data_IF_435593023055
#
_entry.id   IF_435593023055
#
_cell.length_a   1.000
_cell.length_b   1.000
_cell.length_c   1.000
_cell.angle_alpha   90.00
_cell.angle_beta   90.00
_cell.angle_gamma   90.00
#
_symmetry.space_group_name_H-M   'P 1'
#
loop_
_entity.id
_entity.type
_entity.pdbx_description
1 polymer ?
#
# COMPACT_ATOMS: atom_id res chain seq x y z
N UNK A 1 108.15 -25.90 -6.71
CA UNK A 1 107.42 -27.42 -6.66
C UNK A 1 106.59 -26.86 -7.72
N UNK A 2 106.29 -27.79 -8.97
CA UNK A 2 104.99 -27.52 -9.83
C UNK A 2 104.48 -26.57 -10.22
N UNK A 3 104.65 -26.08 -11.49
CA UNK A 3 103.99 -26.82 -13.21
C UNK A 3 102.64 -26.28 -13.13
N UNK A 4 102.51 -25.07 -13.94
CA UNK A 4 102.66 -24.95 -15.57
C UNK A 4 101.28 -25.36 -15.88
N UNK A 5 101.02 -23.87 -16.76
CA UNK A 5 100.37 -23.91 -18.39
C UNK A 5 98.73 -24.26 -18.62
N UNK A 6 98.07 -23.76 -18.88
CA UNK A 6 97.16 -23.69 -20.10
C UNK A 6 95.91 -24.41 -20.45
N UNK A 7 94.45 -24.17 -20.89
CA UNK A 7 93.71 -24.22 -22.01
C UNK A 7 93.01 -23.87 -21.99
N UNK A 8 92.06 -23.09 -22.90
CA UNK A 8 90.00 -23.04 -23.51
C UNK A 8 90.28 -24.64 -23.79
N UNK A 9 88.84 -25.44 -23.27
CA UNK A 9 88.06 -25.87 -24.58
C UNK A 9 87.19 -26.48 -23.35
N UNK A 10 85.26 -26.19 -24.21
CA UNK A 10 84.39 -26.80 -24.28
C UNK A 10 84.49 -28.24 -23.57
N UNK A 11 83.34 -28.58 -22.88
CA UNK A 11 82.49 -29.98 -23.30
C UNK A 11 81.39 -30.41 -22.14
N UNK A 12 80.30 -29.97 -22.63
CA UNK A 12 79.49 -31.38 -22.04
C UNK A 12 78.35 -31.47 -21.20
N UNK A 13 77.08 -30.95 -21.36
CA UNK A 13 75.61 -30.94 -20.48
C UNK A 13 75.62 -32.51 -20.16
N UNK A 14 74.71 -32.89 -18.59
CA UNK A 14 73.38 -33.17 -18.53
C UNK A 14 73.27 -32.90 -17.40
N UNK A 15 71.96 -32.25 -17.30
CA UNK A 15 70.72 -32.62 -16.79
C UNK A 15 70.54 -32.94 -15.19
N UNK A 16 70.26 -31.34 -14.42
CA UNK A 16 68.81 -32.21 -13.11
C UNK A 16 68.74 -30.87 -13.36
N UNK A 17 67.32 -30.83 -13.82
CA UNK A 17 66.39 -29.45 -13.15
C UNK A 17 65.53 -30.10 -12.03
N UNK A 18 65.98 -29.06 -10.92
CA UNK A 18 65.18 -29.27 -9.66
C UNK A 18 65.03 -27.82 -9.74
N UNK A 19 64.07 -27.01 -10.13
CA UNK A 19 63.45 -26.14 -10.01
C UNK A 19 61.80 -26.38 -9.01
N UNK A 20 62.31 -26.92 -7.93
CA UNK A 20 61.08 -26.90 -7.25
C UNK A 20 60.19 -25.35 -6.52
N UNK A 21 59.95 -24.27 -7.53
CA UNK A 21 59.39 -23.20 -6.93
C UNK A 21 58.45 -23.82 -6.87
N UNK A 22 57.78 -23.87 -5.37
CA UNK A 22 56.49 -23.81 -5.24
C UNK A 22 55.82 -23.06 -5.32
N UNK A 23 54.94 -22.94 -6.31
CA UNK A 23 53.86 -21.36 -6.39
C UNK A 23 52.75 -22.17 -5.90
N UNK A 24 52.81 -22.01 -4.76
CA UNK A 24 51.49 -22.00 -3.89
C UNK A 24 50.66 -21.37 -4.60
N UNK A 25 50.02 -22.13 -5.48
CA UNK A 25 48.07 -21.48 -6.10
C UNK A 25 47.81 -21.33 -5.19
N UNK A 26 48.10 -20.32 -3.77
CA UNK A 26 46.78 -19.42 -2.85
C UNK A 26 45.61 -19.59 -4.48
N UNK A 27 45.06 -19.97 -4.74
CA UNK A 27 43.73 -19.21 -5.21
C UNK A 27 42.79 -18.19 -3.86
N UNK A 28 42.76 -16.93 -4.89
CA UNK A 28 42.38 -16.48 -3.81
C UNK A 28 40.34 -16.72 -3.78
N UNK A 29 40.75 -17.02 -2.36
CA UNK A 29 39.47 -17.62 -2.23
C UNK A 29 38.86 -16.29 -1.73
N UNK A 30 37.88 -15.74 -2.08
CA UNK A 30 37.22 -14.55 -2.49
C UNK A 30 35.79 -15.39 -1.30
N UNK A 31 36.12 -15.34 0.16
CA UNK A 31 35.25 -15.65 0.60
C UNK A 31 34.31 -14.68 0.41
N UNK A 32 32.89 -14.90 -0.64
CA UNK A 32 32.08 -14.13 -1.02
C UNK A 32 30.88 -13.63 0.55
N UNK A 33 31.23 -12.99 1.25
CA UNK A 33 30.89 -12.39 2.43
C UNK A 33 29.69 -11.23 1.71
N UNK A 34 28.97 -11.69 1.22
CA UNK A 34 28.09 -10.99 1.03
C UNK A 34 26.65 -11.37 0.36
N UNK A 35 27.11 -13.10 -0.46
CA UNK A 35 25.89 -13.11 -1.24
C UNK A 35 24.68 -14.47 -0.39
N UNK A 36 23.92 -14.30 0.31
CA UNK A 36 23.12 -14.88 0.92
C UNK A 36 22.91 -16.03 0.84
N UNK A 37 23.16 -16.95 1.28
CA UNK A 37 22.75 -18.51 1.25
C UNK A 37 21.20 -18.97 0.66
N UNK A 38 21.18 -19.61 -0.26
CA UNK A 38 19.78 -20.45 -0.44
C UNK A 38 19.98 -21.51 -2.10
N UNK A 39 18.76 -22.08 -2.14
CA UNK A 39 18.32 -23.44 -2.93
C UNK A 39 18.50 -22.59 -4.33
N UNK A 40 17.95 -21.04 -4.39
CA UNK A 40 18.13 -20.50 -5.70
C UNK A 40 19.09 -20.80 -6.55
N UNK A 41 20.77 -20.42 -5.97
CA UNK A 41 21.98 -20.88 -6.53
C UNK A 41 22.10 -21.89 -7.48
N UNK A 42 21.24 -22.70 -7.06
CA UNK A 42 21.15 -24.38 -8.17
C UNK A 42 20.18 -23.85 -9.51
N UNK A 43 19.88 -22.89 -9.63
CA UNK A 43 18.53 -22.82 -11.04
C UNK A 43 18.83 -21.20 -11.15
N UNK A 44 19.51 -20.28 -10.84
CA UNK A 44 19.87 -18.82 -11.08
C UNK A 44 21.49 -18.58 -11.31
N UNK A 45 21.81 -17.71 -12.15
CA UNK A 45 23.51 -17.66 -12.69
C UNK A 45 23.30 -15.96 -12.30
N UNK A 46 24.39 -15.28 -12.48
CA UNK A 46 24.77 -13.62 -12.69
C UNK A 46 24.31 -13.24 -11.91
N UNK A 47 24.79 -13.65 -10.56
CA UNK A 47 24.20 -13.51 -8.88
C UNK A 47 25.44 -12.41 -8.22
N UNK A 48 24.25 -11.13 -8.32
CA UNK A 48 25.19 -10.19 -7.88
C UNK A 48 24.22 -9.52 -6.45
N UNK A 49 25.26 -9.25 -5.70
CA UNK A 49 24.64 -8.39 -4.68
C UNK A 49 24.38 -6.94 -4.97
N UNK A 50 23.20 -5.93 -4.98
CA UNK A 50 23.14 -4.52 -4.76
C UNK A 50 23.46 -3.89 -3.79
N UNK A 51 23.91 -2.40 -3.24
CA UNK A 51 23.06 -1.85 -2.06
C UNK A 51 21.59 -1.44 -2.08
N UNK A 52 21.75 -2.00 -0.71
CA UNK A 52 20.43 -1.91 0.46
C UNK A 52 19.76 -3.70 0.61
N UNK A 53 21.06 -4.43 0.72
CA UNK A 53 20.48 -6.16 0.62
C UNK A 53 19.51 -6.14 -0.49
N UNK A 54 20.04 -5.72 -2.12
CA UNK A 54 18.98 -6.39 -3.10
C UNK A 54 20.06 -7.49 -3.48
N UNK A 55 19.68 -8.25 -3.58
CA UNK A 55 19.81 -10.05 -4.35
C UNK A 55 19.80 -9.62 -5.90
N UNK A 56 19.93 -9.64 -7.25
CA UNK A 56 20.07 -9.35 -8.58
C UNK A 56 20.25 -11.05 -8.88
N UNK A 57 19.58 -11.65 -9.72
CA UNK A 57 20.23 -12.78 -10.70
C UNK A 57 19.11 -13.30 -11.59
N UNK A 58 19.59 -13.98 -12.82
CA UNK A 58 19.07 -14.71 -13.68
C UNK A 58 18.36 -16.00 -13.53
N UNK A 59 17.14 -16.42 -13.19
CA UNK A 59 16.88 -17.39 -13.15
C UNK A 59 15.83 -18.15 -13.54
N UNK A 60 16.21 -19.71 -13.63
CA UNK A 60 15.53 -20.30 -14.52
C UNK A 60 13.82 -20.21 -14.19
N UNK A 61 13.00 -20.64 -15.40
CA UNK A 61 11.95 -20.81 -15.12
C UNK A 61 11.36 -22.40 -15.69
N UNK A 62 10.05 -22.79 -15.67
CA UNK A 62 9.89 -24.02 -15.72
C UNK A 62 9.81 -24.38 -17.03
N UNK A 63 10.18 -23.59 -17.98
CA UNK A 63 10.24 -23.13 -19.59
C UNK A 63 11.46 -23.59 -20.09
N UNK A 64 12.49 -23.72 -19.03
CA UNK A 64 13.95 -23.33 -19.07
C UNK A 64 14.40 -22.37 -19.32
N UNK A 65 13.58 -21.34 -19.84
CA UNK A 65 13.89 -19.46 -19.99
C UNK A 65 14.66 -19.17 -18.53
N UNK A 66 15.49 -17.86 -18.77
CA UNK A 66 15.97 -17.24 -17.85
C UNK A 66 14.93 -15.69 -17.51
N UNK A 67 14.92 -15.55 -16.37
CA UNK A 67 13.78 -14.37 -16.30
C UNK A 67 15.07 -13.60 -15.25
N UNK A 68 14.84 -12.14 -15.30
CA UNK A 68 15.47 -11.40 -14.06
C UNK A 68 15.18 -11.15 -12.63
N UNK A 69 15.52 -11.17 -11.93
CA UNK A 69 14.84 -11.47 -10.88
C UNK A 69 15.31 -10.64 -9.79
N UNK A 70 14.75 -9.82 -8.69
CA UNK A 70 15.31 -9.03 -7.48
C UNK A 70 14.59 -9.42 -6.46
N UNK A 71 15.48 -9.64 -5.43
CA UNK A 71 14.84 -10.01 -3.87
C UNK A 71 15.59 -9.11 -2.47
N UNK A 72 14.72 -8.37 -1.67
CA UNK A 72 15.90 -7.38 -1.04
C UNK A 72 15.61 -8.84 0.56
N UNK A 73 17.13 -9.84 0.58
CA UNK A 73 17.48 -10.74 1.50
C UNK A 73 17.15 -10.26 2.57
N UNK A 74 17.75 -8.87 3.19
CA UNK A 74 17.69 -8.86 4.55
C UNK A 74 16.39 -8.86 5.19
N UNK A 75 15.02 -8.67 4.28
CA UNK A 75 14.25 -9.48 5.03
C UNK A 75 13.33 -10.95 4.82
N UNK A 76 14.28 -11.27 4.44
CA UNK A 76 14.21 -12.98 4.32
C UNK A 76 14.81 -13.41 5.53
N UNK A 77 13.71 -15.01 5.70
CA UNK A 77 14.11 -16.01 6.81
C UNK A 77 14.21 -17.04 6.37
N UNK A 78 15.61 -17.82 6.79
CA UNK A 78 15.54 -19.02 5.96
C UNK A 78 15.93 -19.05 4.99
N UNK A 79 15.40 -19.94 3.95
CA UNK A 79 15.99 -20.16 2.20
C UNK A 79 15.68 -19.42 1.23
N UNK A 80 16.26 -19.11 0.36
CA UNK A 80 15.91 -18.04 -0.31
C UNK A 80 15.61 -19.23 -1.58
N UNK A 81 14.94 -19.31 -2.27
CA UNK A 81 14.27 -20.40 -3.44
C UNK A 81 13.93 -19.44 -4.79
N UNK A 82 14.13 -20.27 -6.32
CA UNK A 82 13.66 -19.88 -7.18
C UNK A 82 12.24 -20.24 -7.44
N UNK A 83 11.11 -19.54 -7.33
CA UNK A 83 9.73 -19.74 -7.61
C UNK A 83 9.44 -19.39 -9.30
N UNK A 84 9.90 -20.33 -10.47
CA UNK A 84 9.53 -20.05 -11.50
C UNK A 84 10.42 -18.88 -12.33
N UNK A 85 11.54 -18.46 -12.17
CA UNK A 85 12.28 -17.25 -12.72
C UNK A 85 12.27 -16.07 -11.36
N UNK A 86 11.66 -16.40 -10.50
CA UNK A 86 11.13 -15.44 -9.39
C UNK A 86 12.04 -15.65 -7.64
N UNK A 87 12.77 -14.92 -8.06
CA UNK A 87 13.72 -14.81 -6.49
C UNK A 87 12.65 -14.99 -4.91
N UNK A 88 12.50 -15.27 -3.82
CA UNK A 88 10.99 -15.68 -3.51
C UNK A 88 12.27 -16.38 -1.76
N UNK A 89 11.68 -15.93 -0.89
CA UNK A 89 11.62 -16.19 0.51
C UNK A 89 10.45 -15.96 1.62
N UNK A 90 10.68 -17.11 2.47
CA UNK A 90 9.37 -16.33 3.91
C UNK A 90 10.39 -15.29 4.07
N UNK A 91 9.53 -14.47 4.38
CA UNK A 91 9.44 -13.23 5.09
C UNK A 91 9.75 -13.02 6.65
N UNK A 92 10.38 -12.64 7.14
CA UNK A 92 10.41 -12.53 8.52
C UNK A 92 9.50 -11.86 9.51
N UNK A 93 8.41 -12.65 10.48
CA UNK A 93 7.53 -11.64 10.54
C UNK A 93 7.77 -10.26 11.54
N UNK A 94 6.68 -9.51 11.16
CA UNK A 94 6.46 -7.89 10.91
C UNK A 94 7.96 -7.22 10.12
N UNK A 95 7.72 -8.01 9.32
CA UNK A 95 8.10 -7.40 8.24
C UNK A 95 7.20 -7.23 6.79
N UNK A 96 5.73 -7.88 7.19
CA UNK A 96 5.03 -8.35 5.99
C UNK A 96 4.29 -6.34 6.34
N UNK A 97 4.23 -5.24 5.24
CA UNK A 97 3.30 -4.12 4.92
C UNK A 97 1.79 -3.69 5.94
N UNK A 98 1.97 -3.09 7.29
CA UNK A 98 0.45 -3.05 7.75
C UNK A 98 -0.24 -2.95 6.69
N UNK A 99 -1.80 -3.83 7.24
CA UNK A 99 -2.76 -3.17 6.64
C UNK A 99 -3.03 -1.57 6.65
N UNK A 100 -3.69 -1.46 5.16
CA UNK A 100 -4.35 0.15 5.03
C UNK A 100 -4.59 0.34 3.59
N UNK A 101 -5.18 1.52 3.78
CA UNK A 101 -6.17 1.79 2.30
C UNK A 101 -4.77 2.68 1.30
N UNK A 102 -4.43 2.94 1.95
CA UNK A 102 -2.78 3.76 0.73
C UNK A 102 -1.90 2.13 0.35
N UNK A 103 -2.37 1.10 0.08
CA UNK A 103 -2.03 -0.14 -0.92
C UNK A 103 -2.88 -0.13 -1.77
N UNK A 104 -3.95 1.12 -2.01
CA UNK A 104 -5.05 1.04 -3.10
C UNK A 104 -4.30 2.14 -4.33
N UNK A 105 -3.05 3.09 -3.62
CA UNK A 105 -2.78 4.53 -4.64
C UNK A 105 -1.33 4.25 -4.11
N UNK A 106 -0.29 3.35 -3.26
CA UNK A 106 1.10 3.37 -3.68
C UNK A 106 1.45 1.99 -3.82
N UNK A 107 2.83 2.50 -4.43
CA UNK A 107 4.18 1.21 -4.92
C UNK A 107 4.87 1.07 -4.55
N UNK A 108 5.79 0.04 -5.00
CA UNK A 108 7.30 -0.26 -4.08
C UNK A 108 7.11 -0.28 -2.68
N UNK A 109 5.88 -0.99 -2.06
CA UNK A 109 5.68 -0.61 -0.67
C UNK A 109 6.35 -1.89 0.42
N UNK A 110 7.47 -1.43 1.31
CA UNK A 110 8.05 -2.27 2.23
C UNK A 110 8.59 -1.96 3.60
N UNK A 111 8.62 -2.46 4.38
CA UNK A 111 9.16 -2.16 5.86
C UNK A 111 10.11 -2.73 6.28
N UNK A 112 11.05 -1.22 6.91
CA UNK A 112 12.23 -1.39 6.79
C UNK A 112 12.38 -0.92 8.62
N UNK A 113 12.09 -1.84 9.91
CA UNK A 113 12.28 -1.89 10.64
C UNK A 113 10.65 -1.34 11.61
N UNK A 114 10.60 -0.04 11.91
CA UNK A 114 9.53 0.79 12.27
C UNK A 114 9.21 1.36 10.76
N UNK A 115 9.70 1.91 10.22
CA UNK A 115 9.71 2.62 8.85
C UNK A 115 8.38 1.84 7.85
N UNK A 116 7.70 2.56 7.13
CA UNK A 116 7.16 1.74 6.22
C UNK A 116 7.47 2.96 4.99
N UNK A 117 7.54 2.25 4.09
CA UNK A 117 8.59 3.19 3.22
C UNK A 117 7.58 2.65 1.50
N UNK A 118 7.22 4.08 0.62
CA UNK A 118 6.53 3.15 -0.44
C UNK A 118 6.29 4.50 -1.27
N UNK A 119 6.47 4.70 -2.69
CA UNK A 119 6.10 5.45 -3.35
C UNK A 119 4.52 5.66 -4.01
N UNK A 120 3.82 6.89 -3.46
CA UNK A 120 2.79 7.07 -3.36
C UNK A 120 2.24 8.14 -4.24
N UNK A 121 0.67 7.86 -5.38
CA UNK A 121 0.46 8.44 -5.56
C UNK A 121 -0.14 10.36 -5.44
N UNK A 122 0.51 11.15 -6.35
CA UNK A 122 -0.28 12.66 -5.68
C UNK A 122 -1.61 12.69 -6.55
N UNK A 123 -2.34 14.10 -6.19
CA UNK A 123 -3.38 14.21 -6.84
C UNK A 123 -3.35 14.54 -8.22
N UNK A 124 -1.79 14.95 -8.94
CA UNK A 124 -1.93 15.57 -9.91
C UNK A 124 -1.79 14.24 -10.49
N UNK A 125 -1.32 12.74 -10.30
CA UNK A 125 -0.66 11.64 -11.21
C UNK A 125 0.72 11.08 -10.75
N UNK A 126 0.90 12.10 -10.69
CA UNK A 126 2.64 12.53 -10.28
C UNK A 126 3.02 11.35 -9.15
N UNK A 127 3.92 10.86 -9.30
CA UNK A 127 4.63 9.85 -7.46
C UNK A 127 5.59 10.03 -6.74
N UNK A 128 4.99 10.17 -5.46
CA UNK A 128 6.28 10.66 -4.42
C UNK A 128 6.50 9.34 -3.41
N UNK A 129 7.91 9.35 -3.08
CA UNK A 129 8.56 8.63 -2.75
C UNK A 129 8.21 9.17 -0.83
N UNK A 130 7.49 8.45 0.07
CA UNK A 130 7.31 8.67 1.24
C UNK A 130 7.66 7.65 2.19
N UNK A 131 7.90 7.87 3.81
CA UNK A 131 8.20 6.90 4.95
C UNK A 131 7.32 7.53 5.72
N UNK A 132 6.52 6.24 7.08
CA UNK A 132 5.90 6.57 7.90
C UNK A 132 6.46 5.69 9.14
N UNK A 133 6.50 6.12 10.35
CA UNK A 133 6.80 5.13 11.36
C UNK A 133 5.73 5.02 11.47
N UNK A 134 5.22 3.50 11.33
CA UNK A 134 3.90 2.91 11.08
C UNK A 134 3.65 1.75 12.40
N UNK A 135 4.05 1.96 13.32
CA UNK A 135 4.47 1.20 14.75
C UNK A 135 3.47 2.13 15.69
N UNK A 136 3.40 3.21 15.17
CA UNK A 136 2.55 4.40 16.36
C UNK A 136 1.44 4.53 15.59
N UNK A 137 0.97 3.74 14.99
CA UNK A 137 -0.82 4.34 14.01
C UNK A 137 -1.76 2.78 14.69
N UNK A 138 -2.75 3.72 15.07
CA UNK A 138 -3.55 3.09 16.06
C UNK A 138 -4.69 3.08 15.03
N UNK A 139 -4.49 3.05 13.77
CA UNK A 139 -5.41 3.29 12.77
C UNK A 139 -4.87 3.02 11.24
N UNK A 140 -5.82 3.23 10.46
CA UNK A 140 -5.68 2.91 8.85
C UNK A 140 -4.25 3.96 8.64
N UNK A 141 -3.61 3.31 7.79
CA UNK A 141 -3.00 4.31 7.45
C UNK A 141 -3.33 4.32 5.25
N UNK A 142 -3.15 5.74 5.29
CA UNK A 142 -3.61 6.40 3.68
C UNK A 142 -2.30 6.99 3.48
N UNK A 143 -2.82 7.29 2.32
CA UNK A 143 -2.08 8.19 1.40
C UNK A 143 -2.65 9.42 0.65
N UNK A 144 -2.31 10.29 1.32
CA UNK A 144 -2.58 11.97 1.49
C UNK A 144 -1.89 12.39 1.05
N UNK A 145 -2.34 12.70 -0.76
CA UNK A 145 -1.28 13.28 -1.36
C UNK A 145 -0.55 13.03 -1.67
N UNK A 146 0.70 11.85 -1.82
CA UNK A 146 1.55 11.25 -2.03
C UNK A 146 2.78 11.21 -0.49
N UNK A 147 1.80 11.31 0.61
CA UNK A 147 2.31 11.03 1.99
C UNK A 147 1.69 10.19 2.51
N UNK A 148 2.74 8.92 3.15
CA UNK A 148 1.54 8.15 4.32
C UNK A 148 1.89 9.08 5.44
N UNK A 149 0.30 8.38 5.78
CA UNK A 149 -0.16 9.45 7.04
C UNK A 149 -1.40 8.39 8.16
N UNK A 150 -1.11 8.16 9.21
CA UNK A 150 -2.09 7.73 10.18
C UNK A 150 -2.85 8.03 10.90
N UNK A 151 -4.16 7.44 10.85
CA UNK A 151 -5.19 7.72 11.71
C UNK A 151 -5.16 7.98 12.85
N UNK A 152 -4.89 8.51 13.58
CA UNK A 152 -4.80 8.49 15.21
C UNK A 152 -3.57 8.24 16.06
N UNK A 153 -2.30 8.79 15.88
CA UNK A 153 -1.64 9.02 16.46
C UNK A 153 -0.33 10.07 16.20
N UNK A 154 -0.10 11.27 17.10
CA UNK A 154 0.30 12.07 17.12
C UNK A 154 1.26 12.86 15.45
N UNK A 155 0.91 13.79 15.20
CA UNK A 155 1.79 13.80 13.80
C UNK A 155 0.90 14.89 12.47
N UNK A 156 0.19 15.76 13.18
CA UNK A 156 0.30 17.45 12.18
C UNK A 156 -0.90 17.07 10.62
N UNK A 157 -1.20 15.39 10.51
CA UNK A 157 -1.81 15.98 9.65
C UNK A 157 -3.80 15.74 9.68
N UNK A 158 -4.60 16.82 8.73
CA UNK A 158 -5.98 16.85 9.33
C UNK A 158 -6.66 15.23 9.27
N UNK A 159 -7.16 14.92 10.56
CA UNK A 159 -7.87 13.91 10.72
C UNK A 159 -8.96 13.19 9.95
N UNK A 160 -8.66 12.25 9.21
CA UNK A 160 -9.32 11.75 7.55
C UNK A 160 -10.63 11.48 8.73
N UNK A 161 -12.11 11.56 8.45
CA UNK A 161 -13.46 10.73 9.36
C UNK A 161 -12.98 9.46 9.07
N UNK A 162 -13.61 8.64 10.02
CA UNK A 162 -13.67 7.01 9.84
C UNK A 162 -14.84 7.01 9.58
N UNK A 163 -15.49 5.92 8.30
CA UNK A 163 -16.38 5.20 7.84
C UNK A 163 -16.20 3.99 6.79
N UNK A 164 -16.87 3.56 6.47
CA UNK A 164 -17.37 2.32 5.99
C UNK A 164 -16.73 3.05 4.44
N UNK A 165 -16.76 4.06 3.54
CA UNK A 165 -16.22 4.34 2.70
C UNK A 165 -14.89 4.01 2.47
N UNK A 166 -14.24 3.67 3.35
CA UNK A 166 -12.53 3.47 3.07
C UNK A 166 -12.50 2.35 2.74
N UNK A 167 -13.32 1.16 2.86
CA UNK A 167 -13.23 0.05 2.28
C UNK A 167 -13.44 -0.12 0.42
N UNK A 168 -13.87 0.86 -0.49
CA UNK A 168 -14.17 1.16 -1.38
C UNK A 168 -14.13 2.64 -2.04
N UNK A 169 -13.52 3.35 -1.50
CA UNK A 169 -12.56 4.66 -1.36
C UNK A 169 -11.27 4.80 -1.45
N UNK A 170 -10.41 5.34 -2.56
CA UNK A 170 -8.89 5.41 -2.17
C UNK A 170 -8.79 7.27 -2.37
N UNK A 171 -7.59 7.43 -1.88
CA UNK A 171 -6.99 9.07 -1.74
C UNK A 171 -7.79 9.61 -1.20
N UNK A 172 -8.13 9.82 -0.20
CA UNK A 172 -9.10 10.61 0.55
C UNK A 172 -8.29 11.59 1.22
N UNK A 173 -8.63 12.71 1.17
CA UNK A 173 -8.03 13.65 2.42
C UNK A 173 -9.21 14.26 2.96
N UNK A 174 -8.71 15.37 3.37
CA UNK A 174 -9.63 16.36 4.66
C UNK A 174 -9.09 17.90 4.07
N UNK A 175 -9.79 18.59 3.39
CA UNK A 175 -9.38 20.36 3.30
C UNK A 175 -11.20 21.44 3.61
N UNK A 176 -10.35 21.82 4.63
CA UNK A 176 -11.73 23.22 5.25
C UNK A 176 -13.06 22.35 5.84
N UNK A 177 -12.47 21.15 6.18
CA UNK A 177 -13.84 20.17 6.68
C UNK A 177 -14.54 19.47 6.06
N UNK A 178 -13.99 19.35 4.29
CA UNK A 178 -14.84 18.62 3.56
C UNK A 178 -13.56 17.52 3.43
N UNK A 179 -14.59 15.98 3.56
CA UNK A 179 -13.66 14.95 2.97
C UNK A 179 -13.83 14.75 1.21
N UNK A 180 -12.38 14.98 0.83
CA UNK A 180 -12.74 14.29 -0.45
C UNK A 180 -12.34 12.80 -0.62
N UNK A 181 -12.87 12.08 -1.82
CA UNK A 181 -12.38 10.87 -1.89
C UNK A 181 -12.37 10.40 -3.65
N UNK A 182 -11.86 9.07 -4.03
CA UNK A 182 -12.29 8.17 -4.98
C UNK A 182 -12.97 7.36 -4.83
N UNK A 183 -14.03 7.28 -5.22
CA UNK A 183 -14.99 6.15 -4.62
C UNK A 183 -15.25 5.41 -5.77
N UNK A 184 -15.57 3.89 -5.38
CA UNK A 184 -15.61 2.59 -6.49
C UNK A 184 -16.92 2.49 -7.07
N UNK A 185 -17.90 2.83 -8.10
CA UNK A 185 -19.15 2.64 -8.57
C UNK A 185 -19.17 1.21 -8.39
N UNK A 186 -20.82 1.10 -8.51
CA UNK A 186 -20.86 -0.50 -8.75
C UNK A 186 -20.87 -0.92 -10.62
N UNK A 187 -20.43 -0.03 -11.34
CA UNK A 187 -20.12 -1.05 -12.51
C UNK A 187 -18.46 -0.37 -12.66
N UNK A 188 -17.91 -0.68 -11.50
CA UNK A 188 -16.33 -0.34 -11.17
C UNK A 188 -15.75 0.51 -11.79
N UNK A 189 -16.44 1.51 -12.22
CA UNK A 189 -15.48 2.98 -12.19
C UNK A 189 -15.39 3.71 -11.40
N UNK A 190 -14.35 4.38 -11.22
CA UNK A 190 -14.07 5.32 -9.64
C UNK A 190 -14.71 6.66 -10.12
N UNK A 191 -15.17 7.30 -8.93
CA UNK A 191 -16.07 8.75 -9.15
C UNK A 191 -15.14 9.40 -7.87
N UNK A 192 -14.62 10.81 -8.23
CA UNK A 192 -14.25 11.76 -7.37
C UNK A 192 -15.35 12.55 -6.69
N UNK A 193 -15.19 12.16 -5.12
CA UNK A 193 -16.70 12.90 -4.78
C UNK A 193 -16.07 13.59 -3.82
N UNK A 194 -17.10 14.73 -2.77
CA UNK A 194 -16.65 15.30 -1.65
C UNK A 194 -17.95 15.43 -1.36
N UNK A 195 -17.35 15.69 0.34
CA UNK A 195 -18.55 16.07 1.49
C UNK A 195 -18.50 16.86 2.61
N UNK A 196 -19.21 17.75 3.14
CA UNK A 196 -18.87 18.00 4.36
C UNK A 196 -18.88 17.21 5.69
N UNK A 197 -18.24 16.34 5.93
CA UNK A 197 -17.99 15.28 7.23
C UNK A 197 -18.66 16.35 8.32
N UNK A 198 -18.45 17.59 8.70
CA UNK A 198 -18.60 17.70 9.90
C UNK A 198 -19.93 17.71 10.67
N UNK A 199 -20.82 17.38 9.44
CA UNK A 199 -22.28 17.20 10.32
C UNK A 199 -22.22 15.60 9.61
N UNK A 200 -21.55 14.69 9.63
CA UNK A 200 -21.78 13.50 9.92
C UNK A 200 -21.74 12.78 10.95
N UNK A 201 -23.00 12.45 12.08
CA UNK A 201 -22.78 11.71 13.53
C UNK A 201 -22.94 10.32 13.40
N UNK A 202 -22.44 9.66 12.28
CA UNK A 202 -22.59 8.22 11.79
C UNK A 202 -21.36 8.09 10.77
N UNK A 203 -22.04 6.77 10.22
CA UNK A 203 -21.00 6.15 9.46
C UNK A 203 -20.52 6.82 8.36
N UNK A 204 -19.89 6.85 7.30
CA UNK A 204 -19.27 7.63 6.18
C UNK A 204 -19.00 6.64 5.11
N UNK A 205 -20.24 6.85 4.21
CA UNK A 205 -20.17 5.34 3.15
C UNK A 205 -20.08 5.64 1.92
N UNK A 206 -19.48 4.56 1.07
CA UNK A 206 -19.39 5.18 -0.33
C UNK A 206 -20.90 4.52 -1.10
N UNK A 207 -21.93 5.26 -1.69
CA UNK A 207 -22.77 4.90 -2.29
C UNK A 207 -22.68 5.11 -3.80
N UNK A 208 -22.29 3.81 -4.36
CA UNK A 208 -22.19 3.93 -6.27
C UNK A 208 -21.26 4.99 -6.39
N UNK A 209 -20.09 5.68 -6.18
CA UNK A 209 -19.12 6.10 -6.11
C UNK A 209 -19.63 7.62 -5.43
N UNK A 210 -20.47 7.89 -4.68
CA UNK A 210 -20.60 9.32 -3.84
C UNK A 210 -20.23 8.75 -2.45
N UNK A 211 -19.90 9.86 -1.80
CA UNK A 211 -19.60 9.90 -0.07
C UNK A 211 -20.94 10.57 0.19
N UNK A 212 -21.51 9.99 1.55
CA UNK A 212 -22.78 9.97 2.10
C UNK A 212 -22.31 9.37 3.52
N UNK A 213 -23.39 10.34 4.02
CA UNK A 213 -23.32 9.96 5.77
C UNK A 213 -24.42 8.81 6.08
N UNK A 214 -23.81 7.85 6.62
CA UNK A 214 -24.89 5.92 6.72
C UNK A 214 -25.77 6.74 7.76
N UNK A 215 -27.05 7.06 7.44
CA UNK A 215 -27.97 7.53 8.18
C UNK A 215 -28.21 8.72 7.97
N UNK A 216 -29.04 9.38 7.57
CA UNK A 216 -28.94 10.74 6.81
C UNK A 216 -28.80 11.38 8.07
N UNK A 217 -28.33 12.85 8.37
CA UNK A 217 -27.72 13.58 8.79
C UNK A 217 -29.14 14.52 9.13
N UNK A 218 -30.08 14.77 10.16
CA UNK A 218 -30.97 15.39 10.63
C UNK A 218 -30.99 16.94 10.78
N UNK A 219 -29.50 17.73 10.57
CA UNK A 219 -29.44 19.25 10.87
C UNK A 219 -29.89 20.13 9.87
N UNK A 220 -29.96 19.60 8.28
CA UNK A 220 -30.41 20.27 7.57
C UNK A 220 -31.85 20.56 6.84
N UNK A 221 -32.65 19.04 7.94
CA UNK A 221 -33.71 18.50 7.41
C UNK A 221 -35.13 19.29 8.37
N UNK A 222 -36.22 19.69 8.28
CA UNK A 222 -37.00 19.93 9.52
C UNK A 222 -36.88 18.91 10.54
N UNK A 223 -37.41 19.96 11.85
CA UNK A 223 -37.50 19.07 13.22
C UNK A 223 -38.58 17.96 12.50
N UNK A 224 -38.59 16.94 13.32
CA UNK A 224 -39.93 16.18 13.04
C UNK A 224 -39.72 14.32 13.53
N UNK A 225 -40.37 13.94 13.66
CA UNK A 225 -40.93 12.38 13.89
C UNK A 225 -40.47 11.70 12.42
N UNK A 226 -40.81 11.94 11.14
CA UNK A 226 -40.92 11.37 10.00
C UNK A 226 -39.08 10.77 9.94
N UNK A 227 -38.31 11.19 10.67
CA UNK A 227 -36.61 10.75 10.73
C UNK A 227 -36.77 9.84 11.28
N UNK A 228 -37.73 9.05 11.46
CA UNK A 228 -37.60 7.79 12.05
C UNK A 228 -38.26 6.75 11.13
N UNK A 229 -38.65 7.10 10.20
CA UNK A 229 -39.87 6.32 9.43
C UNK A 229 -39.79 6.24 8.14
N UNK A 230 -38.53 7.62 7.48
CA UNK A 230 -38.87 7.90 6.18
C UNK A 230 -37.20 7.52 5.86
N UNK A 231 -36.79 7.56 4.58
CA UNK A 231 -35.37 7.54 3.87
C UNK A 231 -35.78 8.59 2.51
N UNK A 232 -34.65 8.43 2.50
CA UNK A 232 -34.17 9.09 0.89
C UNK A 232 -34.72 10.51 0.66
N UNK A 233 -34.03 11.20 1.86
CA UNK A 233 -34.56 12.80 2.23
C UNK A 233 -34.24 13.03 1.42
N UNK A 234 -35.10 14.38 0.47
CA UNK A 234 -34.54 15.12 0.05
C UNK A 234 -35.12 16.50 -0.15
N UNK A 235 -34.40 17.82 -0.19
CA UNK A 235 -34.57 19.35 0.47
C UNK A 235 -34.65 19.83 -0.55
N UNK A 236 -35.38 20.75 -1.10
CA UNK A 236 -34.75 21.96 -1.97
C UNK A 236 -35.85 23.26 -1.87
N UNK A 237 -35.62 24.40 -1.70
CA UNK A 237 -35.41 25.56 -0.53
C UNK A 237 -37.00 24.93 0.40
N UNK A 238 -38.27 25.05 0.27
CA UNK A 238 -39.26 25.17 1.11
C UNK A 238 -39.86 23.83 0.94
N UNK A 239 -39.43 22.49 -0.03
CA UNK A 239 -40.17 21.47 -0.44
C UNK A 239 -38.93 20.31 0.14
N UNK A 240 -39.60 19.39 1.11
CA UNK A 240 -38.65 18.19 1.67
C UNK A 240 -39.57 17.14 0.48
N UNK A 241 -39.04 16.10 0.43
CA UNK A 241 -39.70 15.01 -0.51
C UNK A 241 -38.81 13.72 0.72
N UNK A 242 -39.52 12.92 0.94
CA UNK A 242 -39.33 11.17 1.27
C UNK A 242 -39.52 10.24 0.53
N UNK A 243 -39.13 9.07 0.96
CA UNK A 243 -40.31 7.91 0.94
C UNK A 243 -40.31 7.58 2.31
N UNK A 244 -41.72 7.44 2.91
CA UNK A 244 -42.16 7.11 4.40
C UNK A 244 -42.71 5.83 4.63
N UNK A 245 -42.46 5.00 5.46
CA UNK A 245 -43.16 3.73 5.85
C UNK A 245 -44.43 3.94 6.43
N UNK A 246 -45.31 3.24 5.51
CA UNK A 246 -46.39 2.82 5.58
C UNK A 246 -46.99 1.85 7.17
N UNK A 247 -48.47 1.84 7.74
CA UNK A 247 -48.27 0.63 8.67
C UNK A 247 -48.35 -0.77 8.24
N UNK A 248 -48.63 -0.83 6.90
CA UNK A 248 -48.39 -2.23 6.45
C UNK A 248 -46.98 -2.32 5.73
N UNK A 249 -45.93 -1.68 6.31
CA UNK A 249 -44.83 -1.72 6.22
C UNK A 249 -44.21 -1.19 4.93
N UNK A 250 -44.84 -0.55 3.75
CA UNK A 250 -44.30 -0.40 2.94
C UNK A 250 -44.15 1.22 2.44
N UNK A 251 -43.00 1.01 1.83
CA UNK A 251 -42.81 2.45 1.47
C UNK A 251 -43.32 3.36 0.41
N UNK A 252 -43.68 5.02 0.73
CA UNK A 252 -44.38 5.38 -0.11
C UNK A 252 -43.66 6.91 -0.17
N UNK A 253 -43.97 7.58 -1.31
CA UNK A 253 -43.03 8.88 -1.74
C UNK A 253 -44.18 9.62 -1.21
N UNK A 254 -43.48 10.76 -1.01
CA UNK A 254 -44.00 12.42 -0.44
C UNK A 254 -43.40 13.09 -0.34
N UNK A 255 -44.29 14.46 -0.45
CA UNK A 255 -43.54 15.91 -0.67
C UNK A 255 -44.53 16.36 0.40
N UNK A 256 -43.60 17.64 0.84
CA UNK A 256 -44.24 18.39 1.38
C UNK A 256 -43.60 19.72 1.64
N UNK A 257 -44.32 20.88 1.89
CA UNK A 257 -43.99 22.43 1.90
C UNK A 257 -43.65 22.89 3.65
N UNK A 258 -43.18 22.84 4.17
CA UNK A 258 -42.27 22.76 5.39
C UNK A 258 -42.38 24.24 6.14
N UNK A 259 -42.41 25.25 5.07
CA UNK A 259 -42.03 26.71 6.06
C UNK A 259 -43.02 26.59 7.15
N UNK A 260 -44.22 26.58 7.48
CA UNK A 260 -45.31 26.83 8.18
C UNK A 260 -45.23 25.67 9.06
N UNK A 261 -44.66 24.40 9.28
CA UNK A 261 -44.44 23.27 10.31
C UNK A 261 -43.65 24.26 11.31
N UNK A 262 -44.20 24.50 11.84
CA UNK A 262 -43.90 25.28 13.51
C UNK A 262 -43.52 24.07 14.40
N UNK A 263 -44.11 23.24 14.32
CA UNK A 263 -43.77 22.16 15.56
C UNK A 263 -43.39 21.10 14.68
N UNK A 264 -42.56 20.72 13.58
CA UNK A 264 -42.12 20.01 13.31
C UNK A 264 -43.07 19.24 12.08
N UNK A 265 -42.61 18.09 11.63
CA UNK A 265 -43.36 16.92 10.43
C UNK A 265 -43.25 15.63 11.21
N UNK A 266 -44.36 14.97 10.68
CA UNK A 266 -44.61 13.96 10.72
C UNK A 266 -44.42 13.31 9.68
N UNK A 267 -44.52 11.24 9.78
CA UNK A 267 -45.27 10.84 8.67
C UNK A 267 -46.58 10.04 9.23
N UNK A 268 -47.56 10.36 8.88
CA UNK A 268 -48.89 9.54 8.87
C UNK A 268 -49.12 8.44 8.04
N UNK A 269 -49.05 7.52 8.21
CA UNK A 269 -49.11 6.42 7.07
C UNK A 269 -48.84 6.48 5.63
N UNK A 270 -47.64 7.13 5.58
CA UNK A 270 -46.32 7.19 4.38
C UNK A 270 -46.84 8.67 3.82
N UNK A 271 -47.06 9.67 4.47
CA UNK A 271 -47.60 10.58 4.09
C UNK A 271 -47.12 11.89 5.12
N UNK A 272 -46.05 12.71 4.53
CA UNK A 272 -45.37 13.50 5.30
C UNK A 272 -46.64 14.76 5.82
N UNK A 273 -46.73 14.88 7.32
CA UNK A 273 -47.62 16.27 7.35
C UNK A 273 -46.74 16.70 8.54
N UNK A 274 -47.64 18.19 8.62
CA UNK A 274 -46.62 18.84 9.67
C UNK A 274 -47.59 18.51 11.21
N UNK A 275 -46.44 18.64 12.02
CA UNK A 275 -47.20 18.35 13.58
C UNK A 275 -47.87 19.78 13.71
#
# INVERSE_FOLDING_TARGET
>A
MNTISKTYLLLIVPILALFLLILTNVDPVSAQIGVPAGSYKNSCKDIQVMPGSVLWAQCEKTDGKFEKSTLRFAQCEGDISNNNGKLSCKQKPGKQPPSGSYKNSCKDIRVDGKELKAKCEKRNGSWNNTKLNYKDCKGDITNNNGELSCNGGGGGGSKIPKGSYRDSCKNSYVEGGTLYSNCKKNNGGWNKSSMNYKNCNKDIKNDNGKLTCGGGNNSNFPKGSYKKSCKNLYKEGNLLEADCKNDNGKWKHSSIKYKNCNNGIQNDNGRLRCN
#
